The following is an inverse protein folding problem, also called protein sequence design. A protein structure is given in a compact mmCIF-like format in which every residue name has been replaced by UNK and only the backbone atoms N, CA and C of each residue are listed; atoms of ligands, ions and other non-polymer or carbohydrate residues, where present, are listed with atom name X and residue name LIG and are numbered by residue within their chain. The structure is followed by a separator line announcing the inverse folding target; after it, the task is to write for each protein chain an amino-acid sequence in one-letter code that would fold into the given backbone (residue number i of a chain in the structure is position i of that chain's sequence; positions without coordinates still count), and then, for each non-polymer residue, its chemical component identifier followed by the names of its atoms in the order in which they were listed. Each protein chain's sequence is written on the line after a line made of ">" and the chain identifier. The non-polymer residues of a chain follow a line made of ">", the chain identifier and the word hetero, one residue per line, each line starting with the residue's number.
data_IF_366801930020
#
_entry.id   IF_366801930020
#
_cell.length_a   1.000
_cell.length_b   1.000
_cell.length_c   1.000
_cell.angle_alpha   90.00
_cell.angle_beta   90.00
_cell.angle_gamma   90.00
#
_symmetry.space_group_name_H-M   'P 1'
#
loop_
_entity.id
_entity.type
_entity.pdbx_description
1 polymer ?
#
# COMPACT_ATOMS: atom_id res chain seq x y z
N UNK A 1 33.85 57.10 -46.34
CA UNK A 1 33.01 57.89 -45.71
C UNK A 1 32.16 56.72 -44.98
N UNK A 2 32.82 56.76 -43.64
CA UNK A 2 32.29 55.96 -42.66
C UNK A 2 31.28 54.28 -42.45
N UNK A 3 32.32 53.58 -42.75
CA UNK A 3 31.60 51.99 -42.14
C UNK A 3 31.26 52.13 -40.74
N UNK A 4 31.44 52.88 -40.08
CA UNK A 4 31.07 53.14 -38.24
C UNK A 4 29.71 53.39 -37.74
N UNK A 5 28.69 53.36 -38.52
CA UNK A 5 27.32 53.84 -37.85
C UNK A 5 26.45 52.99 -38.66
N UNK A 6 26.40 51.69 -38.72
CA UNK A 6 25.43 50.68 -38.49
C UNK A 6 25.66 49.48 -38.23
N UNK A 7 26.02 49.31 -36.67
CA UNK A 7 26.30 47.93 -36.04
C UNK A 7 26.34 48.50 -34.50
N UNK A 8 25.62 49.50 -34.32
CA UNK A 8 25.25 49.26 -32.58
C UNK A 8 23.47 49.49 -32.73
N UNK A 9 22.36 48.75 -33.46
CA UNK A 9 20.89 48.39 -33.16
C UNK A 9 20.77 47.59 -33.45
N UNK A 10 21.70 46.47 -32.63
CA UNK A 10 21.57 44.43 -32.05
C UNK A 10 21.47 44.67 -30.78
N UNK A 11 21.19 44.94 -29.86
CA UNK A 11 20.82 45.53 -28.51
C UNK A 11 19.41 45.03 -28.65
N UNK A 12 18.77 44.29 -27.80
CA UNK A 12 17.24 44.34 -27.35
C UNK A 12 16.34 43.62 -28.02
N UNK A 13 16.39 42.19 -28.23
CA UNK A 13 15.53 41.25 -27.96
C UNK A 13 15.77 39.80 -27.88
N UNK A 14 16.95 39.69 -26.66
CA UNK A 14 16.77 38.63 -25.91
C UNK A 14 15.63 38.25 -24.81
N UNK A 15 14.59 37.36 -25.78
CA UNK A 15 14.06 37.02 -25.37
C UNK A 15 14.22 35.69 -23.98
N UNK A 16 13.34 35.81 -22.45
CA UNK A 16 13.45 35.14 -22.22
C UNK A 16 12.43 34.28 -22.46
N UNK A 17 13.13 33.17 -23.06
CA UNK A 17 12.12 31.73 -23.41
C UNK A 17 12.82 30.91 -22.28
N UNK A 18 12.34 31.52 -20.77
CA UNK A 18 12.68 31.08 -19.59
C UNK A 18 11.29 30.57 -18.50
N UNK A 19 10.87 30.00 -18.12
CA UNK A 19 10.06 29.63 -17.46
C UNK A 19 8.49 29.54 -17.89
N UNK A 20 8.03 28.80 -18.54
CA UNK A 20 6.19 28.39 -19.12
C UNK A 20 6.53 27.01 -18.99
N UNK A 21 7.75 26.31 -18.63
CA UNK A 21 8.00 24.82 -18.92
C UNK A 21 7.89 23.75 -17.39
N UNK A 22 7.93 25.07 -16.26
CA UNK A 22 7.89 24.25 -14.90
C UNK A 22 6.54 23.84 -13.54
N UNK A 23 5.61 23.14 -15.36
CA UNK A 23 4.72 22.80 -14.51
C UNK A 23 4.53 22.16 -13.19
N UNK A 24 4.27 22.13 -11.96
CA UNK A 24 4.47 21.99 -10.75
C UNK A 24 4.82 20.46 -10.76
N UNK A 25 5.61 19.39 -10.58
CA UNK A 25 5.92 18.16 -10.75
C UNK A 25 4.72 17.50 -9.69
N UNK A 26 4.19 16.55 -10.02
CA UNK A 26 3.23 16.08 -9.05
C UNK A 26 4.11 14.99 -8.05
N UNK A 27 3.46 14.84 -6.54
CA UNK A 27 3.91 14.00 -5.76
C UNK A 27 3.60 12.09 -5.96
N UNK A 28 4.22 11.81 -5.32
CA UNK A 28 3.78 10.37 -4.78
C UNK A 28 3.57 10.00 -3.64
N UNK A 29 2.39 9.16 -3.45
CA UNK A 29 2.59 8.34 -2.34
C UNK A 29 2.42 7.36 -2.60
N UNK A 30 2.74 6.37 -1.15
CA UNK A 30 2.90 4.86 -1.49
C UNK A 30 2.30 4.72 0.25
N UNK A 31 1.55 3.37 0.19
CA UNK A 31 1.10 2.54 1.71
C UNK A 31 0.34 1.77 0.89
N UNK A 32 -0.08 1.17 2.21
CA UNK A 32 -0.91 0.13 2.80
C UNK A 32 -2.25 0.40 2.60
N UNK A 33 -2.80 0.02 1.78
CA UNK A 33 -4.58 0.21 1.86
C UNK A 33 -5.43 -0.39 3.13
N UNK A 34 -5.70 0.45 3.72
CA UNK A 34 -6.96 -0.22 4.87
C UNK A 34 -8.39 0.37 4.49
N UNK A 35 -8.85 1.09 3.54
CA UNK A 35 -10.05 0.94 3.43
C UNK A 35 -10.15 1.26 1.58
N UNK A 36 -11.34 0.30 0.88
CA UNK A 36 -11.43 0.79 -0.40
C UNK A 36 -13.29 0.85 -0.55
N UNK A 37 -13.66 2.37 -1.68
CA UNK A 37 -15.22 2.26 -1.61
C UNK A 37 -14.58 2.14 -2.83
N UNK A 38 -15.40 1.19 -3.80
CA UNK A 38 -15.56 0.78 -5.34
C UNK A 38 -16.03 1.83 -5.89
N UNK A 39 -17.67 2.13 -5.08
CA UNK A 39 -19.10 3.01 -5.72
C UNK A 39 -18.65 4.34 -5.51
N UNK A 40 -17.99 4.79 -4.17
CA UNK A 40 -16.95 5.89 -4.05
C UNK A 40 -16.31 6.51 -4.92
N UNK A 41 -15.76 5.26 -5.20
CA UNK A 41 -14.62 5.49 -5.98
C UNK A 41 -13.25 6.77 -4.90
N UNK A 42 -12.85 5.63 -3.79
CA UNK A 42 -12.15 5.97 -2.52
C UNK A 42 -11.25 5.02 -2.46
N UNK A 43 -9.79 5.46 -2.01
CA UNK A 43 -9.00 4.58 -1.53
C UNK A 43 -8.72 5.47 0.25
N UNK A 44 -8.73 4.40 0.96
CA UNK A 44 -7.81 5.31 2.07
C UNK A 44 -6.32 4.25 2.69
N UNK A 45 -5.22 4.95 2.58
CA UNK A 45 -4.04 4.01 2.57
C UNK A 45 -3.11 4.97 4.08
N UNK A 46 -2.44 3.92 4.76
CA UNK A 46 -1.53 4.04 5.13
C UNK A 46 -0.69 4.48 5.12
N UNK A 47 -0.08 5.68 4.80
CA UNK A 47 1.25 5.86 4.22
C UNK A 47 2.47 5.30 4.61
N UNK A 48 3.71 4.72 3.66
CA UNK A 48 4.75 3.70 3.65
C UNK A 48 5.92 4.82 3.80
N UNK A 49 6.61 5.27 5.15
CA UNK A 49 7.19 6.34 5.81
C UNK A 49 8.87 6.11 5.09
N UNK A 50 8.98 5.12 4.85
CA UNK A 50 10.59 4.66 4.35
C UNK A 50 10.32 4.41 3.03
N UNK A 51 9.17 4.30 2.32
CA UNK A 51 9.27 3.85 0.71
C UNK A 51 10.05 2.58 0.11
N UNK A 52 10.88 2.07 1.19
CA UNK A 52 11.80 0.63 1.38
C UNK A 52 10.68 -0.29 0.48
N UNK A 53 11.61 -1.04 -0.47
CA UNK A 53 10.99 -2.28 -0.87
C UNK A 53 11.05 -3.41 0.10
N UNK A 54 9.94 -4.20 0.29
CA UNK A 54 10.33 -5.20 1.86
C UNK A 54 10.41 -4.69 3.08
N UNK A 55 11.01 -3.57 3.24
CA UNK A 55 10.80 -3.14 4.78
C UNK A 55 9.59 -2.05 4.76
N UNK A 56 8.42 -2.01 5.03
CA UNK A 56 7.94 -0.92 4.87
C UNK A 56 7.43 -0.81 6.14
N UNK A 57 7.74 0.88 6.56
CA UNK A 57 7.21 1.53 7.99
C UNK A 57 5.63 2.36 7.78
N UNK A 58 4.42 1.42 8.49
CA UNK A 58 3.35 1.76 8.44
C UNK A 58 2.70 2.68 10.09
N UNK A 59 3.88 3.08 9.81
CA UNK A 59 3.50 4.34 11.22
C UNK A 59 2.84 5.90 11.15
N UNK A 60 2.42 6.32 9.74
CA UNK A 60 1.98 7.55 10.08
C UNK A 60 0.71 7.71 9.96
N UNK A 61 0.55 8.60 10.52
CA UNK A 61 -1.38 8.98 10.59
C UNK A 61 -1.52 10.66 10.46
N UNK A 62 -2.27 11.18 10.59
CA UNK A 62 -3.97 10.21 9.93
C UNK A 62 -3.67 9.65 8.46
N UNK A 63 -4.61 8.16 8.33
CA UNK A 63 -4.45 7.85 6.93
C UNK A 63 -4.86 8.88 6.00
N UNK A 64 -4.23 8.56 4.81
CA UNK A 64 -4.75 9.63 3.52
C UNK A 64 -5.49 8.88 2.56
N UNK A 65 -6.21 9.60 2.39
CA UNK A 65 -7.86 9.23 1.67
C UNK A 65 -7.75 10.09 -0.08
N UNK A 66 -7.62 9.45 -1.18
CA UNK A 66 -7.81 9.63 -2.41
C UNK A 66 -8.78 9.25 -3.49
N UNK A 67 -9.64 9.82 -3.91
CA UNK A 67 -10.26 9.86 -4.74
C UNK A 67 -9.35 9.24 -6.10
N UNK A 68 -10.10 7.94 -6.44
CA UNK A 68 -9.51 7.15 -7.70
C UNK A 68 -9.75 8.11 -9.36
N UNK A 69 -8.87 8.06 -9.85
CA UNK A 69 -8.72 8.65 -11.26
C UNK A 69 -10.59 8.14 -12.05
N UNK A 70 -10.77 8.68 -12.77
CA UNK A 70 -12.12 8.38 -13.63
C UNK A 70 -11.61 7.74 -14.74
N UNK A 71 -10.69 8.20 -15.65
CA UNK A 71 -9.70 7.22 -16.36
C UNK A 71 -9.50 5.97 -16.13
N UNK A 72 -10.31 4.69 -16.47
CA UNK A 72 -9.47 3.69 -16.31
C UNK A 72 -8.37 2.96 -16.68
N UNK A 73 -7.94 3.66 -17.41
CA UNK A 73 -5.99 3.59 -18.39
C UNK A 73 -5.09 4.27 -16.93
N UNK A 74 -5.57 5.14 -15.69
CA UNK A 74 -4.92 5.62 -15.37
C UNK A 74 -4.83 4.62 -13.77
N UNK A 75 -5.33 3.49 -14.01
CA UNK A 75 -5.38 2.90 -12.77
C UNK A 75 -5.04 1.14 -12.91
N UNK A 76 -3.91 1.22 -12.35
CA UNK A 76 -3.76 -0.69 -12.05
C UNK A 76 -5.02 -1.48 -11.71
N UNK A 77 -4.91 -2.82 -10.90
CA UNK A 77 -5.66 -3.58 -10.15
C UNK A 77 -6.46 -2.72 -9.68
N UNK A 78 -7.79 -3.37 -9.21
CA UNK A 78 -8.49 -2.91 -7.63
C UNK A 78 -7.62 -3.01 -6.23
N UNK A 79 -7.57 -2.49 -5.41
CA UNK A 79 -6.74 -2.59 -4.27
C UNK A 79 -7.82 -3.74 -3.29
N UNK A 80 -7.25 -4.74 -2.59
CA UNK A 80 -7.69 -4.96 -1.23
C UNK A 80 -7.41 -4.27 -0.18
N UNK A 81 -8.64 -3.82 0.76
CA UNK A 81 -8.21 -3.47 2.02
C UNK A 81 -7.85 -4.48 3.00
N UNK A 82 -7.16 -4.44 3.56
CA UNK A 82 -6.50 -4.75 5.49
C UNK A 82 -6.34 -3.87 6.25
N UNK A 83 -6.60 -4.80 7.77
CA UNK A 83 -6.14 -3.43 8.63
C UNK A 83 -4.97 -4.31 9.66
N UNK A 84 -4.38 -5.32 9.20
CA UNK A 84 -3.26 -5.92 9.77
C UNK A 84 -1.99 -4.65 9.33
N UNK A 85 -1.03 -4.28 9.79
CA UNK A 85 0.41 -3.63 10.16
C UNK A 85 1.15 -4.09 10.07
N UNK A 86 1.30 -4.95 10.99
CA UNK A 86 2.43 -5.88 11.22
C UNK A 86 2.16 -7.35 12.29
N UNK A 87 3.22 -7.87 11.68
CA UNK A 87 2.90 -9.37 12.68
C UNK A 87 4.22 -9.65 12.82
N UNK A 88 4.27 -9.36 14.20
CA UNK A 88 5.61 -9.58 14.93
C UNK A 88 5.94 -11.07 15.76
N UNK A 89 5.87 -12.29 15.66
CA UNK A 89 5.79 -13.61 15.45
C UNK A 89 7.64 -13.62 17.28
N UNK A 90 8.15 -12.72 17.04
CA UNK A 90 9.60 -12.49 17.94
C UNK A 90 8.84 -11.64 19.05
N UNK A 91 8.52 -10.86 18.90
CA UNK A 91 7.73 -9.75 20.36
C UNK A 91 6.21 -9.96 20.89
N UNK A 92 5.68 -11.23 20.00
CA UNK A 92 4.62 -11.65 19.79
C UNK A 92 3.50 -10.46 20.04
N UNK A 93 3.50 -9.71 19.08
CA UNK A 93 2.44 -8.42 18.59
C UNK A 93 2.24 -8.62 16.99
N UNK A 94 1.09 -8.28 17.34
CA UNK A 94 -0.04 -7.86 15.80
C UNK A 94 -0.04 -6.42 15.91
N UNK A 95 0.09 -5.73 14.72
CA UNK A 95 -0.17 -4.33 15.06
C UNK A 95 -1.39 -4.15 13.91
N UNK A 96 -2.56 -3.81 14.55
CA UNK A 96 -3.71 -3.20 13.06
C UNK A 96 -3.64 -1.60 13.47
N UNK A 97 -4.27 -1.46 12.60
CA UNK A 97 -5.01 -0.18 11.88
C UNK A 97 -7.10 -0.15 12.83
N UNK A 98 -6.88 0.54 13.93
CA UNK A 98 -8.36 0.42 13.67
C UNK A 98 -9.29 1.48 13.64
N UNK A 99 -10.18 1.29 12.55
CA UNK A 99 -10.95 2.22 12.28
C UNK A 99 -11.81 2.96 13.09
N UNK A 100 -12.24 2.39 14.43
CA UNK A 100 -13.16 3.47 15.26
C UNK A 100 -12.15 4.39 15.59
N UNK A 101 -11.69 4.10 16.46
CA UNK A 101 -10.64 4.82 16.97
C UNK A 101 -9.60 5.37 16.27
N UNK A 102 -9.12 5.53 15.07
CA UNK A 102 -8.69 5.93 13.83
C UNK A 102 -6.61 5.95 14.17
N UNK A 103 -6.61 4.56 15.64
CA UNK A 103 -5.29 4.26 15.84
C UNK A 103 -4.79 3.56 15.75
N UNK A 104 -3.20 3.03 16.02
CA UNK A 104 -2.65 1.80 16.33
C UNK A 104 -2.96 0.96 17.20
N UNK A 105 -3.37 -0.02 17.30
CA UNK A 105 -3.42 -1.14 18.26
C UNK A 105 -2.35 -2.43 18.00
N UNK A 106 -1.30 -2.48 18.87
CA UNK A 106 -0.93 -3.66 19.39
C UNK A 106 -1.41 -4.60 20.62
N UNK A 107 -1.88 -5.54 19.22
CA UNK A 107 -2.30 -6.43 20.34
C UNK A 107 -1.34 -8.02 20.94
N UNK A 108 -1.32 -8.07 21.64
CA UNK A 108 -0.49 -9.26 22.07
C UNK A 108 -1.14 -10.62 21.78
N UNK A 109 -0.39 -11.31 21.13
CA UNK A 109 -0.61 -12.87 20.70
C UNK A 109 0.10 -14.24 21.36
N UNK A 110 -0.69 -14.94 20.95
CA UNK A 110 -0.22 -16.31 21.74
C UNK A 110 0.55 -16.76 20.18
N UNK A 111 1.59 -17.46 20.23
CA UNK A 111 1.58 -18.11 19.18
C UNK A 111 1.63 -19.88 19.36
N UNK A 112 0.64 -20.65 18.66
CA UNK A 112 -0.11 -21.60 18.75
C UNK A 112 1.59 -22.45 17.34
N UNK A 113 1.37 -22.32 16.28
CA UNK A 113 2.09 -22.84 15.28
C UNK A 113 2.88 -21.95 14.47
N UNK A 114 4.29 -21.96 13.86
CA UNK A 114 4.54 -21.27 13.05
C UNK A 114 6.32 -21.82 12.57
N UNK A 115 5.54 -21.79 11.41
CA UNK A 115 6.12 -22.37 10.20
C UNK A 115 7.07 -21.32 9.13
N UNK A 116 8.44 -21.43 8.90
CA UNK A 116 8.80 -20.66 8.29
C UNK A 116 9.07 -21.22 7.06
N UNK A 117 10.14 -20.21 6.37
CA UNK A 117 10.34 -20.94 4.96
C UNK A 117 9.19 -21.18 3.91
N UNK A 118 8.02 -20.93 3.95
CA UNK A 118 7.26 -21.14 3.50
C UNK A 118 7.04 -20.06 2.47
N UNK A 119 7.40 -21.06 1.28
CA UNK A 119 7.15 -20.22 -0.02
C UNK A 119 5.65 -20.49 -0.82
N UNK A 120 5.36 -19.66 -1.96
CA UNK A 120 4.00 -19.27 -2.45
C UNK A 120 3.55 -20.63 -2.78
N UNK A 121 4.49 -21.61 -3.13
CA UNK A 121 4.02 -22.36 -3.96
C UNK A 121 4.16 -23.89 -3.16
N UNK A 122 4.19 -23.88 -1.86
CA UNK A 122 4.45 -24.54 -0.88
C UNK A 122 2.64 -25.21 -0.41
N UNK A 123 2.82 -26.50 -0.08
CA UNK A 123 1.77 -27.56 0.04
C UNK A 123 0.44 -26.96 1.08
N UNK A 124 1.14 -26.33 1.50
CA UNK A 124 -0.12 -25.62 3.11
C UNK A 124 -0.26 -24.44 2.98
N UNK A 125 0.22 -24.04 1.99
CA UNK A 125 -0.46 -22.25 1.23
C UNK A 125 -1.19 -22.31 0.21
N UNK A 126 -0.57 -23.45 -1.04
CA UNK A 126 -0.84 -23.53 -2.56
C UNK A 126 -1.69 -25.21 -2.96
N UNK A 127 -2.77 -25.21 -3.43
CA UNK A 127 -3.47 -26.29 -4.08
C UNK A 127 -3.13 -26.24 -5.32
N UNK A 128 -2.09 -27.69 -5.32
CA UNK A 128 -1.48 -28.23 -6.35
C UNK A 128 -2.58 -28.30 -7.39
N UNK A 129 -3.65 -29.24 -7.18
CA UNK A 129 -4.68 -29.96 -8.02
C UNK A 129 -5.27 -28.97 -8.88
N UNK A 130 -5.80 -27.66 -8.23
CA UNK A 130 -6.31 -26.77 -8.42
C UNK A 130 -6.06 -25.38 -8.85
N UNK A 131 -4.51 -25.43 -9.17
CA UNK A 131 -3.56 -24.61 -8.85
C UNK A 131 -3.90 -22.81 -8.43
N UNK A 132 -4.54 -23.20 -7.48
CA UNK A 132 -4.97 -21.84 -6.45
C UNK A 132 -4.13 -21.90 -5.13
N UNK A 133 -4.20 -20.60 -4.22
CA UNK A 133 -3.65 -20.61 -3.59
C UNK A 133 -4.65 -20.57 -2.31
N UNK A 134 -4.41 -20.88 -1.68
CA UNK A 134 -5.33 -20.99 0.02
C UNK A 134 -5.41 -19.78 0.80
N UNK A 135 -6.82 -19.57 0.70
CA UNK A 135 -7.42 -18.12 1.33
C UNK A 135 -6.99 -18.14 2.67
N UNK A 136 -6.48 -17.00 3.15
CA UNK A 136 -5.62 -16.23 4.55
C UNK A 136 -6.20 -15.03 4.49
N UNK A 137 -6.66 -14.35 6.09
CA UNK A 137 -6.52 -15.24 7.38
C UNK A 137 -7.39 -15.97 7.09
N UNK A 138 -7.48 -17.39 8.01
CA UNK A 138 -8.36 -18.88 8.77
C UNK A 138 -8.65 -18.12 9.88
N UNK A 139 -9.95 -17.76 10.41
CA UNK A 139 -9.93 -16.98 11.93
C UNK A 139 -11.00 -17.87 12.01
N UNK A 140 -10.76 -19.06 12.81
CA UNK A 140 -11.78 -20.46 14.07
C UNK A 140 -11.90 -19.77 15.11
N UNK A 141 -12.98 -18.87 14.91
CA UNK A 141 -13.87 -18.50 16.45
C UNK A 141 -14.54 -19.18 17.52
N UNK A 142 -14.48 -20.58 17.33
CA UNK A 142 -14.69 -21.65 18.10
C UNK A 142 -12.92 -22.37 18.61
N UNK A 143 -12.40 -22.43 17.90
CA UNK A 143 -11.26 -22.88 18.96
C UNK A 143 -9.87 -21.68 19.14
N UNK A 144 -10.73 -20.07 18.80
CA UNK A 144 -10.36 -18.87 19.18
C UNK A 144 -8.89 -19.29 18.69
N UNK A 145 -8.36 -19.41 16.89
CA UNK A 145 -7.33 -19.00 16.62
C UNK A 145 -7.64 -18.34 15.27
N UNK A 146 -6.21 -17.91 14.70
CA UNK A 146 -6.06 -17.12 13.51
C UNK A 146 -5.03 -17.40 13.02
N UNK A 147 -5.06 -17.90 11.23
CA UNK A 147 -3.52 -18.32 11.03
C UNK A 147 -3.94 -17.81 9.59
N UNK A 148 -2.45 -17.36 9.44
CA UNK A 148 -2.15 -16.04 8.48
C UNK A 148 -0.71 -16.52 7.98
N UNK A 149 -0.83 -16.63 6.39
CA UNK A 149 0.42 -16.66 5.55
C UNK A 149 0.77 -15.16 5.22
N UNK A 150 2.13 -15.07 5.02
CA UNK A 150 2.84 -13.81 5.35
C UNK A 150 4.06 -14.23 4.17
N UNK A 151 3.72 -13.84 2.67
CA UNK A 151 4.57 -14.20 1.37
C UNK A 151 5.65 -13.54 1.67
N UNK A 152 5.85 -11.81 2.07
CA UNK A 152 7.03 -11.62 2.46
C UNK A 152 7.69 -12.24 3.53
N UNK A 153 7.62 -12.34 4.29
CA UNK A 153 8.10 -12.88 5.62
C UNK A 153 8.66 -14.62 5.50
N UNK A 154 7.86 -15.28 4.47
CA UNK A 154 7.81 -16.41 4.14
C UNK A 154 7.61 -17.67 5.83
N UNK A 155 6.60 -17.20 5.81
CA UNK A 155 5.87 -17.63 7.08
C UNK A 155 4.24 -18.12 7.12
N UNK A 156 3.88 -19.40 8.03
CA UNK A 156 2.28 -19.32 8.01
C UNK A 156 2.32 -20.14 9.33
N UNK A 157 1.65 -18.43 9.80
CA UNK A 157 1.83 -18.56 11.77
C UNK A 157 -0.12 -18.65 12.24
N UNK A 158 0.43 -19.98 13.03
CA UNK A 158 -1.44 -19.87 13.81
C UNK A 158 -0.95 -19.20 15.21
N UNK A 159 -2.08 -18.25 15.41
CA UNK A 159 -1.65 -17.44 17.22
C UNK A 159 -3.25 -17.46 17.40
N UNK A 160 -3.35 -16.82 18.66
CA UNK A 160 -4.67 -16.30 19.78
C UNK A 160 -4.12 -15.24 19.96
N UNK A 161 -5.33 -14.46 19.94
CA UNK A 161 -5.49 -13.12 20.66
C UNK A 161 -6.55 -13.01 21.76
N UNK A 162 -6.99 -11.70 22.33
CA UNK A 162 -8.03 -11.73 23.48
C UNK A 162 -9.18 -11.94 23.01
N UNK A 163 -10.04 -12.33 23.91
CA UNK A 163 -11.53 -12.54 22.60
C UNK A 163 -12.16 -11.71 22.33
N UNK A 164 -11.92 -10.16 23.03
CA UNK A 164 -12.44 -9.26 22.36
C UNK A 164 -12.58 -8.91 20.96
N UNK A 165 -11.32 -9.47 20.68
CA UNK A 165 -10.79 -9.05 19.03
C UNK A 165 -11.59 -10.36 17.62
N UNK A 166 -12.15 -11.23 18.51
CA UNK A 166 -13.03 -12.08 17.84
C UNK A 166 -13.97 -11.72 16.71
N UNK A 167 -14.10 -10.81 17.74
CA UNK A 167 -15.98 -9.95 16.95
C UNK A 167 -15.10 -8.60 15.95
N UNK A 168 -14.16 -8.95 15.68
CA UNK A 168 -13.56 -8.09 14.79
C UNK A 168 -13.82 -8.34 13.28
N UNK A 169 -14.03 -8.05 12.11
CA UNK A 169 -14.40 -8.59 10.61
C UNK A 169 -12.98 -9.32 10.47
N UNK A 170 -13.01 -10.25 9.53
CA UNK A 170 -12.02 -11.39 8.97
C UNK A 170 -10.65 -10.42 8.22
N UNK A 171 -11.21 -9.09 7.51
CA UNK A 171 -9.94 -8.22 6.95
C UNK A 171 -9.27 -7.44 7.66
N UNK A 172 -9.49 -7.89 9.08
CA UNK A 172 -8.68 -6.58 10.31
C UNK A 172 -7.25 -8.00 10.43
N UNK A 173 -7.08 -8.94 10.10
CA UNK A 173 -5.97 -9.91 10.20
C UNK A 173 -5.39 -9.46 8.74
N UNK A 174 -6.06 -9.34 7.60
CA UNK A 174 -5.74 -9.14 6.54
C UNK A 174 -4.92 -7.97 6.54
N UNK A 175 -3.18 -8.30 5.54
CA UNK A 175 -2.70 -7.33 4.89
C UNK A 175 -3.52 -6.52 3.62
N UNK A 176 -3.80 -5.11 3.75
CA UNK A 176 -4.14 -4.61 2.57
C UNK A 176 -3.34 -4.33 1.73
N UNK A 177 -3.46 -4.77 -0.17
CA UNK A 177 -2.58 -3.77 -0.93
C UNK A 177 -1.67 -2.94 -0.91
N UNK A 178 -0.40 -3.18 -1.35
CA UNK A 178 0.66 -1.99 -1.19
C UNK A 178 0.08 -1.43 -2.79
N UNK A 179 0.07 0.19 -2.43
CA UNK A 179 -0.07 1.07 -3.66
C UNK A 179 0.64 2.22 -3.89
N UNK A 180 0.84 2.88 -5.10
CA UNK A 180 1.58 3.62 -5.19
C UNK A 180 0.09 4.52 -5.97
N UNK A 181 0.25 5.84 -5.45
CA UNK A 181 -0.52 6.96 -6.02
C UNK A 181 0.13 7.97 -6.53
N UNK A 182 -0.26 8.70 -7.40
CA UNK A 182 0.40 10.16 -8.21
C UNK A 182 -0.56 11.00 -8.11
N UNK A 183 -0.45 12.34 -7.31
CA UNK A 183 -0.89 13.28 -7.20
C UNK A 183 -0.83 14.37 -7.59
N UNK A 184 -1.41 15.80 -7.59
CA UNK A 184 -1.27 17.23 -7.67
C UNK A 184 -1.87 17.67 -6.28
N UNK A 185 -2.79 17.73 -6.26
CA UNK A 185 -4.38 17.78 -5.27
C UNK A 185 -4.28 16.82 -4.44
N UNK A 186 -3.88 17.36 -3.26
CA UNK A 186 -4.18 16.51 -1.93
C UNK A 186 -5.82 15.80 -2.01
N UNK A 187 -5.69 14.55 -1.85
CA UNK A 187 -6.83 13.59 -2.08
C UNK A 187 -7.44 13.26 -3.36
N UNK A 188 -6.74 13.92 -4.44
CA UNK A 188 -7.20 13.75 -5.94
C UNK A 188 -5.77 12.91 -6.60
N UNK A 189 -6.43 11.83 -6.95
CA UNK A 189 -5.08 10.64 -7.81
C UNK A 189 -5.42 11.43 -9.28
N UNK A 190 -4.21 11.28 -9.64
CA UNK A 190 -3.97 11.35 -11.13
C UNK A 190 -3.41 10.30 -11.84
N UNK A 191 -2.92 9.58 -11.09
CA UNK A 191 -2.65 7.95 -11.20
C UNK A 191 -2.66 7.24 -10.04
N UNK A 192 -3.18 6.09 -9.87
CA UNK A 192 -3.06 4.95 -9.16
C UNK A 192 -2.79 3.84 -9.35
N UNK A 193 -1.62 2.71 -8.78
CA UNK A 193 -1.01 2.08 -8.84
C UNK A 193 -1.37 0.48 -8.07
N UNK A 194 -1.60 -0.25 -8.04
CA UNK A 194 -1.91 -1.70 -7.12
C UNK A 194 -0.31 -2.31 -7.68
N UNK A 195 0.55 -2.04 -6.35
CA UNK A 195 1.90 -2.65 -6.67
C UNK A 195 1.99 -3.72 -6.09
N UNK A 196 1.18 -4.15 -5.43
CA UNK A 196 0.95 -5.71 -4.87
C UNK A 196 0.75 -6.76 -5.90
N UNK A 197 -0.28 -6.00 -6.76
CA UNK A 197 -0.53 -6.80 -8.51
C UNK A 197 -0.22 -6.68 -9.51
N UNK A 198 0.53 -5.67 -9.27
CA UNK A 198 1.70 -5.21 -10.84
C UNK A 198 2.73 -5.60 -10.66
N UNK A 199 3.55 -6.96 -11.11
CA UNK A 199 4.28 -7.38 -11.58
C UNK A 199 5.19 -6.52 -12.56
N UNK A 200 6.00 -5.19 -12.04
CA UNK A 200 7.06 -4.30 -12.54
C UNK A 200 8.42 -5.00 -13.21
N UNK A 201 8.27 -6.25 -12.90
CA UNK A 201 9.81 -7.15 -13.43
C UNK A 201 8.99 -7.80 -15.05
N UNK A 202 7.94 -7.95 -15.24
CA UNK A 202 7.31 -8.64 -16.18
C UNK A 202 7.46 -7.62 -17.49
N UNK A 203 8.61 -7.68 -18.29
CA UNK A 203 8.67 -7.24 -19.21
C UNK A 203 7.97 -8.24 -20.37
#
# INVERSE_FOLDING_TARGET
>A
MNIKRILLTLMVMALPLGLVGCGEYGKVDQGRVIAFDKQAKTVTLIQDKLAEPMNPDYSTLPPHTYKLPADPAEMGPEPKAGLRMKLDTKANIVKIFNPKTQAFEDITITVIDLQQNIDRQHPLVFDKATDTAKKFPMVDRDKKTITIYSGRQKMLCTFSVPDEYFSMPDHTWEAGDEVRVYYKTEGVSLRFMNISKTDIFKK
#
